data_IF_709035259085
#
_entry.id   IF_709035259085
#
_cell.length_a   1.000
_cell.length_b   1.000
_cell.length_c   1.000
_cell.angle_alpha   90.00
_cell.angle_beta   90.00
_cell.angle_gamma   90.00
#
_symmetry.space_group_name_H-M   'P 1'
#
loop_
_entity.id
_entity.type
_entity.pdbx_description
1 polymer ?
#
# COMPACT_ATOMS: atom_id res chain seq x y z
N UNK A 1 38.11 -33.11 31.81
CA UNK A 1 39.21 -32.85 31.08
C UNK A 1 38.85 -33.24 29.47
N UNK A 2 38.96 -32.23 28.63
CA UNK A 2 38.87 -32.28 26.59
C UNK A 2 38.36 -33.75 26.72
N UNK A 3 36.92 -33.62 26.21
CA UNK A 3 36.29 -34.23 24.77
C UNK A 3 36.44 -33.56 23.78
N UNK A 4 37.83 -33.61 22.71
CA UNK A 4 38.20 -33.00 21.89
C UNK A 4 37.11 -32.50 20.31
N UNK A 5 35.96 -32.55 20.00
CA UNK A 5 35.65 -32.08 18.80
C UNK A 5 36.54 -32.48 17.76
N UNK A 6 36.30 -33.49 17.10
CA UNK A 6 37.19 -34.05 15.96
C UNK A 6 36.39 -33.67 14.76
N UNK A 7 36.27 -32.91 14.01
CA UNK A 7 35.71 -32.54 12.82
C UNK A 7 35.78 -34.06 11.71
N UNK A 8 34.98 -34.12 11.30
CA UNK A 8 34.76 -34.87 9.50
C UNK A 8 33.74 -34.31 9.04
N UNK A 9 33.82 -33.37 7.88
CA UNK A 9 32.76 -32.92 6.99
C UNK A 9 33.54 -33.63 5.71
N UNK A 10 33.54 -34.80 5.06
CA UNK A 10 34.42 -35.36 4.14
C UNK A 10 32.97 -34.26 2.96
N UNK A 11 33.76 -33.42 1.91
CA UNK A 11 33.33 -32.83 0.77
C UNK A 11 33.60 -33.88 -0.06
N UNK A 12 31.92 -34.68 -0.09
CA UNK A 12 31.73 -35.16 -1.15
C UNK A 12 30.73 -34.65 -2.65
N UNK A 13 31.53 -34.59 -3.27
CA UNK A 13 30.74 -34.29 -4.99
C UNK A 13 29.43 -33.69 -4.99
N UNK A 14 28.85 -32.28 -5.39
CA UNK A 14 28.06 -32.18 -6.48
C UNK A 14 28.85 -30.61 -7.30
N UNK A 15 28.10 -31.10 -8.67
CA UNK A 15 29.25 -30.34 -10.30
C UNK A 15 28.27 -29.21 -10.42
N UNK A 16 29.15 -28.57 -11.28
CA UNK A 16 28.54 -27.26 -12.00
C UNK A 16 28.15 -26.35 -12.20
N UNK A 17 26.47 -26.52 -10.87
CA UNK A 17 26.08 -25.47 -10.90
C UNK A 17 26.00 -24.05 -10.26
N UNK A 18 26.84 -24.55 -9.88
CA UNK A 18 28.21 -22.98 -8.50
C UNK A 18 27.93 -21.63 -9.80
N UNK A 19 28.09 -21.70 -11.45
CA UNK A 19 28.88 -20.18 -11.70
C UNK A 19 27.41 -19.87 -12.66
N UNK A 20 26.04 -20.47 -12.49
CA UNK A 20 24.59 -19.23 -12.04
C UNK A 20 24.50 -18.55 -10.97
N UNK A 21 25.58 -18.90 -9.90
CA UNK A 21 25.53 -18.54 -8.70
C UNK A 21 26.30 -16.87 -9.01
N UNK A 22 27.36 -16.73 -9.74
CA UNK A 22 27.90 -15.74 -9.99
C UNK A 22 27.52 -14.59 -10.78
N UNK A 23 26.54 -14.50 -11.31
CA UNK A 23 25.84 -13.23 -11.39
C UNK A 23 24.98 -12.26 -10.53
N UNK A 24 25.01 -12.86 -9.40
CA UNK A 24 23.92 -12.23 -8.00
C UNK A 24 24.79 -11.33 -7.40
N UNK A 25 26.29 -10.83 -7.82
CA UNK A 25 26.57 -9.95 -7.05
C UNK A 25 26.39 -8.12 -7.16
N UNK A 26 25.53 -8.04 -8.67
CA UNK A 26 26.13 -6.76 -8.71
C UNK A 26 24.63 -5.98 -8.73
N UNK A 27 23.62 -6.28 -8.25
CA UNK A 27 22.48 -5.74 -8.45
C UNK A 27 21.65 -4.98 -7.23
N UNK A 28 22.89 -3.94 -7.09
CA UNK A 28 22.37 -2.63 -6.19
C UNK A 28 21.06 -1.97 -7.10
N UNK A 29 20.34 -2.49 -7.90
CA UNK A 29 19.44 -1.78 -8.73
C UNK A 29 18.34 -2.50 -9.17
N UNK A 30 18.26 -3.80 -8.50
CA UNK A 30 17.06 -5.03 -8.81
C UNK A 30 16.04 -4.42 -9.20
N UNK A 31 14.92 -3.19 -8.62
CA UNK A 31 13.95 -2.96 -9.11
C UNK A 31 13.16 -2.81 -10.50
N UNK A 32 13.69 -2.53 -11.19
CA UNK A 32 13.89 -2.04 -12.70
C UNK A 32 14.08 -3.41 -13.09
N UNK A 33 15.03 -4.52 -13.18
CA UNK A 33 15.08 -5.82 -13.80
C UNK A 33 13.59 -6.80 -13.14
N UNK A 34 12.86 -6.26 -11.85
CA UNK A 34 12.04 -7.10 -11.50
C UNK A 34 10.47 -6.37 -12.30
N UNK A 35 10.70 -5.36 -12.41
CA UNK A 35 9.26 -5.29 -13.62
C UNK A 35 9.40 -4.93 -14.30
N UNK A 36 10.23 -5.57 -15.72
CA UNK A 36 10.61 -5.38 -16.46
C UNK A 36 10.41 -7.07 -16.87
N UNK A 37 10.84 -7.97 -16.32
CA UNK A 37 10.71 -9.48 -16.15
C UNK A 37 8.86 -10.05 -16.10
N UNK A 38 8.13 -9.21 -15.45
CA UNK A 38 6.79 -9.81 -15.56
C UNK A 38 5.96 -9.38 -16.68
N UNK A 39 6.09 -8.69 -17.11
CA UNK A 39 5.85 -8.21 -18.85
C UNK A 39 5.92 -7.71 -19.88
N UNK A 40 7.84 -7.59 -19.86
CA UNK A 40 8.07 -6.85 -21.00
C UNK A 40 7.78 -5.44 -21.91
N UNK A 41 7.08 -4.77 -20.41
CA UNK A 41 5.99 -3.58 -20.96
C UNK A 41 6.66 -1.95 -20.21
N UNK A 42 6.72 -1.53 -21.38
CA UNK A 42 7.66 -0.15 -20.64
C UNK A 42 6.70 0.63 -19.82
N UNK A 43 4.90 0.17 -19.79
CA UNK A 43 4.30 1.06 -18.96
C UNK A 43 4.64 0.46 -17.66
N UNK A 44 4.79 -0.87 -17.25
CA UNK A 44 5.25 -1.19 -15.93
C UNK A 44 6.56 -0.77 -15.39
N UNK A 45 7.27 -0.63 -16.20
CA UNK A 45 8.36 0.43 -15.49
C UNK A 45 8.16 1.62 -14.97
N UNK A 46 6.87 2.46 -15.96
CA UNK A 46 6.75 4.25 -15.92
C UNK A 46 6.00 4.14 -14.44
N UNK A 47 5.45 3.15 -14.06
CA UNK A 47 4.20 2.85 -13.07
C UNK A 47 5.27 2.69 -11.62
N UNK A 48 6.30 1.34 -11.49
CA UNK A 48 6.72 1.24 -10.73
C UNK A 48 8.28 2.66 -10.46
N UNK A 49 8.38 3.38 -11.30
CA UNK A 49 9.30 4.64 -11.15
C UNK A 49 8.66 5.43 -10.57
N UNK A 50 7.08 6.06 -11.14
CA UNK A 50 6.06 6.47 -10.37
C UNK A 50 5.96 6.07 -8.66
N UNK A 51 5.54 5.28 -8.67
CA UNK A 51 4.97 4.58 -7.29
C UNK A 51 6.73 4.74 -5.86
N UNK A 52 7.28 4.74 -6.81
CA UNK A 52 9.29 4.61 -6.46
C UNK A 52 9.07 6.10 -5.94
N UNK A 53 8.87 7.61 -6.50
CA UNK A 53 9.09 8.40 -6.50
C UNK A 53 8.04 8.41 -5.13
N UNK A 54 6.81 8.44 -5.49
CA UNK A 54 5.79 8.89 -4.50
C UNK A 54 6.23 7.93 -3.23
N UNK A 55 7.15 6.80 -2.80
CA UNK A 55 7.18 5.96 -1.83
C UNK A 55 8.41 7.07 -0.92
N UNK A 56 9.33 7.50 -2.03
CA UNK A 56 9.99 8.54 -1.37
C UNK A 56 10.36 9.79 -0.76
N UNK A 57 9.07 10.65 -1.47
CA UNK A 57 8.35 11.48 -0.38
C UNK A 57 7.77 11.25 0.87
N UNK A 58 6.94 9.92 0.79
CA UNK A 58 6.34 9.46 2.27
C UNK A 58 7.67 9.48 3.29
N UNK A 59 8.46 8.71 2.69
CA UNK A 59 9.60 8.51 3.60
C UNK A 59 10.29 9.65 4.57
N UNK A 60 10.26 10.70 3.26
CA UNK A 60 10.73 12.28 3.42
C UNK A 60 10.06 13.01 4.73
N UNK A 61 9.06 12.35 4.63
CA UNK A 61 7.68 12.98 5.29
C UNK A 61 7.73 13.01 6.60
N UNK A 62 8.49 11.66 6.67
CA UNK A 62 8.19 11.06 7.96
C UNK A 62 6.86 10.20 9.04
N UNK A 63 5.68 9.77 7.49
CA UNK A 63 4.88 9.89 7.38
C UNK A 63 4.52 7.91 7.92
N UNK A 64 4.13 8.03 9.15
CA UNK A 64 4.30 6.46 9.78
C UNK A 64 3.44 5.41 8.67
N UNK A 65 4.35 4.09 8.41
CA UNK A 65 3.57 3.67 7.55
C UNK A 65 2.28 2.76 8.12
N UNK A 66 2.04 3.04 9.22
CA UNK A 66 0.72 2.37 9.50
C UNK A 66 -0.87 2.65 8.43
N UNK A 67 -0.74 4.02 8.28
CA UNK A 67 -1.63 4.64 7.80
C UNK A 67 -1.91 4.31 6.11
N UNK A 68 -0.71 3.71 5.26
CA UNK A 68 -0.46 3.03 4.04
C UNK A 68 -0.22 1.91 4.35
N UNK A 69 -0.50 0.80 5.01
CA UNK A 69 -1.27 -0.42 4.94
C UNK A 69 -2.52 -0.65 5.24
N UNK A 70 -3.03 0.44 6.10
CA UNK A 70 -4.53 0.42 6.52
C UNK A 70 -5.35 1.02 5.20
N UNK A 71 -4.53 2.00 4.16
CA UNK A 71 -5.20 2.33 3.29
C UNK A 71 -5.37 1.45 1.88
N UNK A 72 -3.77 0.58 2.06
CA UNK A 72 -4.37 -0.80 1.15
C UNK A 72 -5.15 -1.98 1.48
N UNK A 73 -5.50 -1.47 2.60
CA UNK A 73 -6.60 -3.20 3.04
C UNK A 73 -7.62 -2.39 3.38
N UNK A 74 -8.14 -1.24 3.42
CA UNK A 74 -9.16 -0.82 3.24
C UNK A 74 -10.08 -0.17 1.97
N UNK A 75 -9.08 -0.05 1.10
CA UNK A 75 -8.96 0.40 -0.43
C UNK A 75 -10.04 -1.14 -0.93
N UNK A 76 -10.40 -2.30 -1.95
CA UNK A 76 -10.52 -3.04 -1.66
C UNK A 76 -12.23 -3.54 -0.76
N UNK A 77 -11.70 -3.15 0.23
CA UNK A 77 -12.75 -3.39 1.25
C UNK A 77 -14.15 -2.04 1.10
N UNK A 78 -13.55 -0.89 0.33
CA UNK A 78 -14.37 -0.05 -0.02
C UNK A 78 -14.89 -0.10 -1.15
N UNK A 79 -13.93 -0.76 -2.02
CA UNK A 79 -14.74 -1.01 -3.50
C UNK A 79 -15.70 -1.98 -3.40
N UNK A 80 -15.60 -3.46 -2.81
CA UNK A 80 -16.21 -4.56 -2.62
C UNK A 80 -17.24 -3.66 -2.10
N UNK A 81 -17.56 -3.07 -1.23
CA UNK A 81 -18.94 -2.53 -0.48
C UNK A 81 -19.45 -1.63 -1.25
N UNK A 82 -18.88 -0.97 -2.20
CA UNK A 82 -19.35 0.07 -3.02
C UNK A 82 -20.10 -1.05 -4.06
N UNK A 83 -19.18 -1.69 -4.60
CA UNK A 83 -19.83 -2.32 -5.86
C UNK A 83 -21.07 -3.41 -5.12
N UNK A 84 -20.98 -3.84 -3.98
CA UNK A 84 -22.43 -4.71 -3.03
C UNK A 84 -23.46 -3.83 -3.05
N UNK A 85 -23.11 -2.81 -2.95
CA UNK A 85 -24.72 -1.43 -2.31
C UNK A 85 -24.84 -0.98 -3.92
N UNK A 86 -24.16 -1.07 -5.19
CA UNK A 86 -24.76 -1.04 -6.45
C UNK A 86 -25.58 -1.83 -6.94
N UNK A 87 -25.30 -3.28 -6.60
CA UNK A 87 -25.72 -4.26 -7.23
C UNK A 87 -27.24 -4.36 -6.15
N UNK A 88 -27.10 -4.39 -4.91
CA UNK A 88 -28.24 -4.54 -4.72
C UNK A 88 -29.41 -2.79 -4.48
N UNK A 89 -28.99 -2.19 -5.25
CA UNK A 89 -29.85 -0.73 -5.73
C UNK A 89 -29.99 -0.89 -7.24
N UNK A 90 -29.75 -2.47 -7.91
CA UNK A 90 -30.05 -2.46 -9.19
C UNK A 90 -29.62 -0.96 -10.57
N UNK A 91 -28.39 -0.77 -10.04
CA UNK A 91 -27.91 0.11 -10.44
C UNK A 91 -28.25 1.77 -10.12
N UNK A 92 -29.55 1.86 -9.23
CA UNK A 92 -29.87 3.62 -9.31
C UNK A 92 -29.11 3.80 -8.15
N UNK A 93 -28.96 5.05 -8.58
CA UNK A 93 -28.14 5.59 -7.25
C UNK A 93 -29.82 6.23 -6.40
N UNK A 94 -30.65 6.37 -6.65
CA UNK A 94 -31.69 6.86 -5.97
C UNK A 94 -31.66 6.25 -4.50
N UNK A 95 -31.22 4.74 -4.00
CA UNK A 95 -31.79 4.30 -2.82
C UNK A 95 -30.81 4.81 -2.06
N UNK A 96 -30.18 5.78 -2.17
CA UNK A 96 -29.57 6.88 -1.26
C UNK A 96 -30.29 7.49 -0.57
N UNK A 97 -31.18 7.74 -1.67
CA UNK A 97 -31.88 8.84 -0.91
C UNK A 97 -33.62 8.36 -0.60
N UNK A 98 -33.82 7.39 -1.36
CA UNK A 98 -34.95 6.57 -0.84
C UNK A 98 -34.91 5.77 0.71
N UNK A 99 -33.42 5.57 1.19
CA UNK A 99 -33.78 4.89 2.41
C UNK A 99 -33.61 6.54 3.26
N UNK A 100 -34.41 6.11 4.76
CA UNK A 100 -33.59 7.54 5.62
C UNK A 100 -32.88 7.02 6.13
N UNK A 101 -32.59 6.44 6.33
CA UNK A 101 -31.35 5.11 7.18
C UNK A 101 -30.02 5.49 6.63
N UNK A 102 -30.14 5.75 5.11
CA UNK A 102 -28.81 6.04 4.39
C UNK A 102 -28.41 7.50 4.42
N UNK A 103 -29.66 8.16 4.50
CA UNK A 103 -29.63 9.70 4.60
C UNK A 103 -29.17 10.40 6.09
N UNK A 104 -29.76 9.48 7.10
CA UNK A 104 -28.90 10.05 8.05
C UNK A 104 -27.35 9.64 8.77
N UNK A 105 -27.16 8.22 8.29
CA UNK A 105 -25.65 8.01 8.26
C UNK A 105 -24.53 9.30 6.85
N UNK A 106 -25.13 9.47 5.87
CA UNK A 106 -24.46 10.12 5.25
C UNK A 106 -24.45 11.59 5.54
N UNK A 107 -25.36 12.27 6.12
CA UNK A 107 -25.39 13.28 6.32
C UNK A 107 -24.44 13.58 8.17
N UNK A 108 -24.69 12.61 9.44
CA UNK A 108 -23.67 11.86 10.32
C UNK A 108 -22.07 12.08 9.78
N UNK A 109 -21.42 11.19 8.29
CA UNK A 109 -20.60 11.65 7.57
C UNK A 109 -20.30 12.95 6.91
N UNK A 110 -20.63 13.47 6.96
CA UNK A 110 -20.51 15.19 6.18
C UNK A 110 -20.07 15.97 7.37
N UNK A 111 -21.14 16.18 8.35
CA UNK A 111 -21.00 16.50 9.95
C UNK A 111 -19.63 16.67 10.30
N UNK A 112 -19.64 15.06 10.72
CA UNK A 112 -18.08 14.64 11.32
C UNK A 112 -16.77 14.88 10.47
N UNK A 113 -17.28 15.03 9.11
CA UNK A 113 -15.87 15.02 8.08
C UNK A 113 -15.85 17.00 8.39
N UNK A 114 -16.82 17.37 8.30
CA UNK A 114 -16.89 19.03 8.30
C UNK A 114 -16.33 19.56 10.01
N UNK A 115 -16.92 18.64 10.84
CA UNK A 115 -16.38 18.94 12.23
C UNK A 115 -14.80 19.73 12.46
N UNK A 116 -14.22 19.17 12.18
CA UNK A 116 -12.76 19.98 12.39
C UNK A 116 -12.41 20.64 11.58
N UNK A 117 -13.04 20.67 10.07
CA UNK A 117 -12.32 22.20 9.28
C UNK A 117 -13.63 22.83 9.85
N UNK A 118 -14.59 22.92 10.79
CA UNK A 118 -15.20 24.55 11.68
C UNK A 118 -14.72 24.69 12.30
N UNK A 119 -14.32 23.70 13.52
CA UNK A 119 -13.67 24.17 14.30
C UNK A 119 -12.54 24.64 13.97
N UNK A 120 -11.75 24.12 13.46
CA UNK A 120 -10.41 24.74 12.51
C UNK A 120 -10.82 26.54 12.03
N UNK A 121 -11.71 26.34 10.72
CA UNK A 121 -12.46 27.82 10.85
C UNK A 121 -12.59 28.98 12.15
N UNK A 122 -13.49 28.46 12.73
CA UNK A 122 -14.07 28.80 13.94
C UNK A 122 -12.77 29.60 14.48
N UNK A 123 -11.17 28.72 15.09
CA UNK A 123 -10.47 28.98 15.82
C UNK A 123 -9.79 30.18 15.28
N UNK A 124 -9.70 30.29 14.49
CA UNK A 124 -8.75 31.30 13.43
C UNK A 124 -9.45 32.46 13.83
N UNK A 125 -10.45 32.87 14.04
CA UNK A 125 -11.49 33.95 14.54
C UNK A 125 -10.92 34.51 16.06
N UNK A 126 -10.61 33.62 16.34
CA UNK A 126 -10.35 33.69 17.86
C UNK A 126 -8.88 33.96 18.44
N UNK A 127 -7.80 34.24 17.42
CA UNK A 127 -6.96 34.71 17.57
C UNK A 127 -6.64 35.55 16.99
N UNK A 128 -7.42 36.62 16.36
CA UNK A 128 -7.66 37.76 15.19
C UNK A 128 -8.49 38.58 15.90
N UNK A 129 -9.21 38.36 17.02
CA UNK A 129 -9.68 39.26 18.02
C UNK A 129 -8.96 39.26 19.39
#
# INVERSE_FOLDING_TARGET
MKVKETAKKPYGICPASMTIWNADQTYNKKGILGSYALRNNMFDVGAMLLIAVIGYFFLKLEIPIAPIVLALILGPLAESNLRRSLLLSQGSASTFFTRPICIFFLLLAVLSLCWPLLRKALSNRKKAA
#
